data_IF_406922165395
#
_entry.id   IF_406922165395
#
_cell.length_a   1.000
_cell.length_b   1.000
_cell.length_c   1.000
_cell.angle_alpha   90.00
_cell.angle_beta   90.00
_cell.angle_gamma   90.00
#
_symmetry.space_group_name_H-M   'P 1'
#
loop_
_entity.id
_entity.type
_entity.pdbx_description
1 polymer ?
#
# COMPACT_ATOMS: atom_id res chain seq x y z
N UNK A 1 -37.48 -57.34 -57.43
CA UNK A 1 -37.28 -56.26 -56.72
C UNK A 1 -38.65 -54.63 -57.06
N UNK A 2 -39.46 -54.62 -56.33
CA UNK A 2 -40.25 -53.21 -57.20
C UNK A 2 -39.21 -52.23 -57.34
N UNK A 3 -39.26 -51.18 -58.33
CA UNK A 3 -38.12 -49.87 -57.79
C UNK A 3 -38.67 -49.01 -56.65
N UNK A 4 -39.95 -49.46 -56.43
CA UNK A 4 -40.34 -48.45 -55.19
C UNK A 4 -39.87 -49.46 -53.84
N UNK A 5 -39.35 -50.66 -53.80
CA UNK A 5 -38.44 -50.94 -52.41
C UNK A 5 -36.98 -51.17 -52.37
N UNK A 6 -36.26 -50.32 -53.76
CA UNK A 6 -34.98 -49.74 -53.78
C UNK A 6 -35.09 -48.29 -53.07
N UNK A 7 -36.06 -47.53 -53.63
CA UNK A 7 -36.31 -46.41 -53.35
C UNK A 7 -36.11 -46.33 -51.49
N UNK A 8 -37.52 -47.41 -51.29
CA UNK A 8 -37.44 -46.97 -49.36
C UNK A 8 -36.29 -47.70 -48.76
N UNK A 9 -35.44 -48.32 -49.23
CA UNK A 9 -33.90 -49.01 -48.94
C UNK A 9 -32.73 -47.93 -49.37
N UNK A 10 -32.76 -46.95 -50.31
CA UNK A 10 -31.84 -45.68 -50.20
C UNK A 10 -31.96 -44.79 -48.93
N UNK A 11 -33.60 -44.60 -49.10
CA UNK A 11 -34.15 -43.88 -47.82
C UNK A 11 -33.63 -44.09 -46.76
N UNK A 12 -33.78 -45.28 -46.57
CA UNK A 12 -33.54 -46.02 -44.51
C UNK A 12 -32.34 -45.78 -44.79
N UNK A 13 -30.92 -46.17 -45.61
CA UNK A 13 -29.81 -46.20 -45.31
C UNK A 13 -29.14 -44.79 -45.65
N UNK A 14 -29.36 -43.82 -45.81
CA UNK A 14 -29.57 -42.22 -45.79
C UNK A 14 -29.95 -41.51 -44.54
N UNK A 15 -30.88 -42.16 -43.89
CA UNK A 15 -31.57 -41.54 -42.47
C UNK A 15 -30.73 -42.43 -41.55
N UNK A 16 -30.08 -43.57 -41.89
CA UNK A 16 -29.41 -44.30 -40.80
C UNK A 16 -27.78 -43.96 -40.64
N UNK A 17 -27.50 -43.57 -42.22
CA UNK A 17 -26.01 -42.83 -42.13
C UNK A 17 -26.19 -41.54 -41.58
N UNK A 18 -27.18 -40.99 -41.78
CA UNK A 18 -27.79 -39.20 -41.00
C UNK A 18 -27.72 -39.35 -39.31
N UNK A 19 -28.45 -40.08 -38.61
CA UNK A 19 -28.13 -40.77 -37.20
C UNK A 19 -27.18 -40.98 -37.01
N UNK A 20 -26.49 -42.11 -37.50
CA UNK A 20 -25.14 -42.08 -37.43
C UNK A 20 -23.97 -41.34 -37.21
N UNK A 21 -24.01 -40.33 -37.85
CA UNK A 21 -23.85 -39.00 -38.41
C UNK A 21 -23.73 -38.03 -36.86
N UNK A 22 -24.95 -37.87 -36.70
CA UNK A 22 -25.42 -37.01 -36.07
C UNK A 22 -25.22 -37.54 -34.23
N UNK A 23 -25.07 -38.75 -34.14
CA UNK A 23 -25.09 -39.44 -32.92
C UNK A 23 -23.17 -39.23 -32.74
N UNK A 24 -22.20 -38.78 -33.64
CA UNK A 24 -21.09 -38.63 -32.82
C UNK A 24 -20.35 -37.26 -32.58
N UNK A 25 -20.07 -36.85 -31.62
CA UNK A 25 -19.14 -35.62 -31.47
C UNK A 25 -17.73 -35.51 -30.97
N UNK A 26 -17.08 -34.37 -30.78
CA UNK A 26 -15.55 -34.40 -30.64
C UNK A 26 -15.73 -33.57 -29.13
N UNK A 27 -14.86 -33.72 -28.57
CA UNK A 27 -14.11 -33.32 -27.04
C UNK A 27 -13.20 -32.40 -27.27
N UNK A 28 -12.75 -30.99 -27.67
CA UNK A 28 -11.54 -30.66 -27.73
C UNK A 28 -11.03 -30.85 -26.46
N UNK A 29 -8.98 -30.79 -26.38
CA UNK A 29 -8.44 -30.94 -25.36
C UNK A 29 -8.93 -29.73 -24.66
N UNK A 30 -9.41 -28.35 -24.79
CA UNK A 30 -9.48 -26.94 -24.33
C UNK A 30 -10.82 -27.17 -23.74
N UNK A 31 -11.51 -28.08 -24.01
CA UNK A 31 -13.45 -27.85 -23.69
C UNK A 31 -13.80 -28.96 -22.76
N UNK A 32 -14.98 -28.92 -22.09
CA UNK A 32 -15.82 -30.08 -21.26
C UNK A 32 -16.40 -29.73 -21.70
N UNK A 33 -17.25 -30.98 -22.18
CA UNK A 33 -18.73 -31.63 -22.79
C UNK A 33 -19.64 -31.55 -21.78
N UNK A 34 -20.59 -31.03 -21.91
CA UNK A 34 -21.95 -31.65 -20.67
C UNK A 34 -22.99 -31.82 -21.84
N UNK A 35 -23.83 -32.59 -21.88
CA UNK A 35 -24.80 -33.56 -22.45
C UNK A 35 -25.87 -33.34 -21.84
N UNK A 36 -26.72 -32.71 -22.07
CA UNK A 36 -28.20 -32.31 -21.55
C UNK A 36 -29.42 -33.27 -22.43
N UNK A 37 -30.06 -33.65 -21.50
CA UNK A 37 -31.30 -34.10 -21.84
C UNK A 37 -32.93 -33.17 -21.75
N UNK A 38 -33.39 -32.65 -22.48
CA UNK A 38 -34.56 -32.11 -21.85
C UNK A 38 -34.05 -31.22 -20.78
N UNK A 39 -33.13 -30.44 -21.00
CA UNK A 39 -32.84 -29.48 -20.16
C UNK A 39 -31.93 -29.89 -18.68
N UNK A 40 -32.18 -30.71 -18.83
CA UNK A 40 -31.34 -32.06 -17.58
C UNK A 40 -29.66 -32.50 -18.14
N UNK A 41 -29.08 -32.25 -17.18
CA UNK A 41 -27.52 -32.95 -17.26
C UNK A 41 -27.99 -34.14 -17.05
N UNK A 42 -27.52 -34.91 -18.02
CA UNK A 42 -27.44 -36.84 -18.20
C UNK A 42 -25.91 -36.90 -18.58
N UNK A 43 -24.64 -36.42 -18.79
CA UNK A 43 -23.60 -37.16 -18.84
C UNK A 43 -22.80 -35.97 -18.72
N UNK A 44 -21.49 -35.89 -18.43
CA UNK A 44 -20.60 -34.79 -18.45
C UNK A 44 -18.95 -35.26 -18.81
N UNK A 45 -18.35 -34.83 -19.70
CA UNK A 45 -17.42 -34.85 -20.47
C UNK A 45 -16.01 -34.39 -19.75
N UNK A 46 -15.41 -34.63 -19.22
CA UNK A 46 -13.85 -34.17 -19.05
C UNK A 46 -12.83 -34.13 -19.63
N UNK A 47 -13.08 -36.09 -20.31
CA UNK A 47 -11.85 -36.01 -21.28
C UNK A 47 -12.06 -35.94 -22.57
N UNK A 48 -10.82 -35.12 -23.47
CA UNK A 48 -10.88 -35.22 -25.02
C UNK A 48 -11.01 -36.77 -25.47
N UNK A 49 -11.73 -36.20 -26.81
CA UNK A 49 -12.00 -37.61 -27.58
C UNK A 49 -13.12 -37.76 -28.09
N UNK A 50 -13.71 -38.74 -28.97
CA UNK A 50 -14.72 -39.23 -29.83
C UNK A 50 -15.75 -39.28 -28.79
N UNK A 51 -16.85 -38.83 -28.61
CA UNK A 51 -18.06 -39.23 -27.40
C UNK A 51 -19.31 -39.47 -28.51
N UNK A 52 -20.27 -40.12 -27.83
CA UNK A 52 -21.77 -40.65 -28.28
C UNK A 52 -22.85 -39.94 -27.83
N UNK A 53 -23.66 -39.54 -28.37
CA UNK A 53 -25.07 -38.91 -27.98
C UNK A 53 -26.52 -39.29 -28.62
N UNK A 54 -27.62 -39.53 -28.21
CA UNK A 54 -28.77 -39.80 -28.73
C UNK A 54 -29.07 -38.65 -29.71
N UNK A 55 -28.63 -38.70 -30.72
CA UNK A 55 -29.30 -37.26 -32.01
C UNK A 55 -30.96 -37.23 -31.76
N UNK A 56 -31.16 -35.71 -31.52
CA UNK A 56 -32.56 -35.45 -31.65
C UNK A 56 -33.22 -35.16 -30.46
N UNK A 57 -32.32 -35.76 -29.66
CA UNK A 57 -33.15 -35.70 -27.84
C UNK A 57 -31.75 -35.16 -26.93
N UNK A 58 -30.43 -35.42 -27.17
CA UNK A 58 -29.29 -34.86 -26.31
C UNK A 58 -28.90 -33.57 -27.13
N UNK A 59 -28.38 -32.88 -26.62
CA UNK A 59 -27.71 -31.67 -26.93
C UNK A 59 -26.48 -31.22 -26.29
N UNK A 60 -25.48 -31.27 -26.69
CA UNK A 60 -24.22 -30.82 -26.01
C UNK A 60 -23.57 -29.56 -25.92
N UNK A 61 -23.56 -28.91 -24.91
CA UNK A 61 -22.97 -27.65 -24.70
C UNK A 61 -21.44 -27.81 -24.46
N UNK A 62 -20.58 -26.80 -25.29
CA UNK A 62 -19.02 -27.10 -24.40
C UNK A 62 -18.88 -25.92 -23.60
N UNK A 63 -18.21 -25.83 -22.40
CA UNK A 63 -17.48 -25.12 -21.14
C UNK A 63 -15.72 -24.95 -21.78
N UNK A 64 -15.66 -23.81 -22.30
CA UNK A 64 -13.83 -23.83 -21.49
C UNK A 64 -13.23 -23.97 -20.66
N UNK A 65 -12.27 -24.63 -20.59
CA UNK A 65 -11.20 -24.99 -19.27
C UNK A 65 -10.35 -24.42 -19.24
N UNK A 66 -9.80 -23.24 -20.39
CA UNK A 66 -8.86 -22.59 -20.32
C UNK A 66 -8.56 -21.36 -19.25
N UNK A 67 -7.97 -20.66 -18.60
CA UNK A 67 -7.36 -19.73 -17.83
C UNK A 67 -7.84 -18.46 -18.63
N UNK A 68 -9.12 -17.82 -17.92
CA UNK A 68 -9.21 -16.62 -18.65
C UNK A 68 -9.35 -15.32 -17.65
N UNK A 69 -8.70 -14.42 -17.97
CA UNK A 69 -8.75 -13.46 -17.34
C UNK A 69 -9.81 -12.48 -17.07
N UNK A 70 -10.18 -11.97 -16.25
CA UNK A 70 -11.03 -10.85 -15.56
C UNK A 70 -10.63 -9.82 -15.37
N UNK A 71 -10.97 -8.63 -15.79
CA UNK A 71 -10.57 -7.22 -15.44
C UNK A 71 -11.48 -6.31 -15.29
N UNK A 72 -11.77 -6.08 -13.77
CA UNK A 72 -12.62 -5.49 -12.98
C UNK A 72 -13.04 -3.84 -13.32
N UNK A 73 -14.20 -3.30 -13.07
CA UNK A 73 -14.32 -1.80 -13.13
C UNK A 73 -14.03 -1.04 -11.31
N UNK A 74 -13.23 0.01 -11.74
CA UNK A 74 -12.49 1.01 -11.00
C UNK A 74 -13.86 1.00 -9.59
N UNK A 75 -13.69 0.44 -8.84
CA UNK A 75 -14.55 0.31 -7.81
C UNK A 75 -13.92 1.73 -6.11
N UNK A 76 -15.19 2.24 -6.02
CA UNK A 76 -14.71 3.47 -5.11
C UNK A 76 -14.85 2.84 -3.39
N UNK A 77 -13.57 2.82 -3.05
CA UNK A 77 -13.59 2.31 -1.19
C UNK A 77 -12.95 3.52 -0.18
N UNK A 78 -13.67 2.89 1.24
CA UNK A 78 -12.92 3.76 2.23
C UNK A 78 -12.26 2.63 2.71
N UNK A 79 -11.19 2.93 3.23
CA UNK A 79 -9.93 2.46 4.42
C UNK A 79 -10.71 2.35 5.51
N UNK A 80 -9.60 1.69 6.71
CA UNK A 80 -10.12 1.90 8.08
C UNK A 80 -9.54 3.23 8.43
N UNK A 81 -8.45 4.08 8.01
CA UNK A 81 -8.15 5.39 8.21
C UNK A 81 -8.98 6.27 7.41
N UNK A 82 -10.07 5.83 6.90
CA UNK A 82 -11.27 6.73 6.14
C UNK A 82 -10.70 7.91 4.88
N UNK A 83 -9.18 7.21 4.46
CA UNK A 83 -8.68 7.33 2.69
C UNK A 83 -9.82 7.24 2.01
N UNK A 84 -10.39 7.89 0.90
CA UNK A 84 -11.13 7.39 0.12
C UNK A 84 -10.42 6.66 -1.41
N UNK A 85 -10.32 5.61 -1.88
CA UNK A 85 -9.63 5.24 -2.92
C UNK A 85 -10.08 4.77 -3.67
N UNK A 86 -9.92 4.63 -5.22
CA UNK A 86 -10.20 4.09 -6.43
C UNK A 86 -9.38 3.14 -6.60
N UNK A 87 -9.55 2.06 -6.60
CA UNK A 87 -9.17 0.39 -6.59
C UNK A 87 -9.87 -0.79 -7.87
N UNK A 88 -8.56 -0.41 -8.76
CA UNK A 88 -8.48 -1.55 -9.96
C UNK A 88 -8.06 -2.44 -9.90
N UNK A 89 -8.73 -4.09 -9.95
CA UNK A 89 -8.68 -5.41 -9.79
C UNK A 89 -8.47 -5.91 -10.90
N UNK A 90 -7.65 -7.23 -11.11
CA UNK A 90 -7.79 -8.35 -11.77
C UNK A 90 -7.74 -9.79 -11.28
N UNK A 91 -8.40 -10.55 -12.08
CA UNK A 91 -8.40 -11.82 -11.35
C UNK A 91 -8.22 -12.64 -12.98
N UNK A 92 -7.86 -14.34 -12.88
CA UNK A 92 -7.82 -15.14 -13.89
C UNK A 92 -8.45 -16.56 -13.30
N UNK A 93 -9.46 -16.93 -14.13
CA UNK A 93 -10.63 -17.65 -13.52
C UNK A 93 -10.58 -18.75 -14.39
N UNK A 94 -10.73 -20.13 -14.02
CA UNK A 94 -11.31 -21.00 -14.89
C UNK A 94 -11.83 -21.81 -14.47
N UNK A 95 -12.85 -23.02 -15.14
CA UNK A 95 -13.75 -23.69 -14.57
C UNK A 95 -13.37 -25.07 -14.66
N UNK A 96 -13.31 -25.44 -13.08
CA UNK A 96 -12.87 -26.66 -12.62
C UNK A 96 -13.74 -27.53 -12.58
N UNK A 97 -15.08 -28.04 -11.91
CA UNK A 97 -16.01 -28.42 -12.34
C UNK A 97 -17.29 -27.93 -13.52
N UNK A 98 -17.68 -28.34 -14.63
CA UNK A 98 -18.31 -27.99 -15.36
C UNK A 98 -19.72 -28.09 -15.65
N UNK A 99 -20.10 -29.44 -14.25
CA UNK A 99 -21.51 -29.77 -14.01
C UNK A 99 -21.96 -28.85 -12.97
N UNK A 100 -21.03 -28.41 -11.99
CA UNK A 100 -21.75 -27.42 -10.80
C UNK A 100 -21.85 -26.01 -11.25
N UNK A 101 -20.86 -25.53 -12.30
CA UNK A 101 -20.86 -24.45 -13.36
C UNK A 101 -22.49 -24.15 -14.09
N UNK A 102 -22.56 -25.21 -14.65
CA UNK A 102 -23.49 -25.32 -15.85
C UNK A 102 -25.01 -25.03 -14.83
N UNK A 103 -25.06 -25.69 -13.89
CA UNK A 103 -26.21 -25.82 -12.95
C UNK A 103 -26.64 -24.49 -12.29
N UNK A 104 -25.90 -23.94 -12.11
CA UNK A 104 -25.48 -22.26 -11.33
C UNK A 104 -25.64 -21.58 -12.59
N UNK A 105 -24.96 -21.50 -13.09
CA UNK A 105 -24.23 -20.49 -14.29
C UNK A 105 -24.85 -20.47 -15.77
N UNK A 106 -25.21 -21.50 -16.28
CA UNK A 106 -25.28 -22.16 -17.78
C UNK A 106 -24.14 -21.23 -18.60
N UNK A 107 -23.73 -20.30 -18.32
CA UNK A 107 -23.20 -19.60 -19.62
C UNK A 107 -22.02 -18.89 -19.23
N UNK A 108 -20.89 -18.52 -19.81
CA UNK A 108 -19.45 -18.32 -19.08
C UNK A 108 -19.93 -16.79 -19.18
N UNK A 109 -21.06 -15.93 -19.81
CA UNK A 109 -21.24 -14.38 -19.34
C UNK A 109 -21.61 -14.40 -17.96
N UNK A 110 -22.52 -15.37 -17.37
CA UNK A 110 -22.75 -15.36 -16.27
C UNK A 110 -22.02 -15.67 -15.34
N UNK A 111 -21.56 -16.06 -15.97
CA UNK A 111 -20.04 -16.87 -14.50
C UNK A 111 -19.23 -15.29 -14.29
N UNK A 112 -18.60 -14.66 -15.69
CA UNK A 112 -18.28 -13.02 -15.52
C UNK A 112 -18.98 -12.22 -14.38
N UNK A 113 -20.15 -11.84 -14.70
CA UNK A 113 -20.74 -11.55 -14.43
C UNK A 113 -21.11 -11.58 -12.51
N UNK A 114 -20.68 -12.95 -12.15
CA UNK A 114 -20.98 -13.39 -10.61
C UNK A 114 -19.57 -12.90 -10.42
N UNK A 115 -18.56 -13.37 -11.07
CA UNK A 115 -17.43 -13.44 -10.54
C UNK A 115 -17.53 -11.58 -10.14
N UNK A 116 -17.99 -10.96 -10.64
CA UNK A 116 -17.77 -9.13 -10.80
C UNK A 116 -18.06 -8.83 -9.53
N UNK A 117 -19.57 -9.55 -8.85
CA UNK A 117 -19.77 -9.25 -7.56
C UNK A 117 -19.23 -9.78 -6.53
N UNK A 118 -18.71 -10.82 -6.67
CA UNK A 118 -17.87 -11.67 -5.96
C UNK A 118 -16.63 -10.98 -5.38
N UNK A 119 -15.83 -10.96 -6.40
CA UNK A 119 -14.36 -10.28 -6.20
C UNK A 119 -14.52 -8.73 -5.95
N UNK A 120 -15.78 -7.85 -6.53
CA UNK A 120 -15.93 -6.49 -5.72
C UNK A 120 -16.56 -6.49 -4.03
N UNK A 121 -17.32 -7.29 -3.65
CA UNK A 121 -17.70 -7.81 -2.39
C UNK A 121 -16.11 -8.13 -1.47
N UNK A 122 -15.00 -9.16 -1.70
CA UNK A 122 -14.41 -9.53 -1.34
C UNK A 122 -13.14 -8.41 -1.18
N UNK A 123 -13.30 -7.82 -2.28
CA UNK A 123 -12.27 -6.68 -2.58
C UNK A 123 -12.31 -5.33 -1.05
N UNK A 124 -13.98 -5.24 -1.07
CA UNK A 124 -14.70 -4.15 -0.38
C UNK A 124 -14.34 -4.59 1.07
N UNK A 125 -14.34 -5.80 0.99
CA UNK A 125 -14.72 -6.19 2.57
C UNK A 125 -13.18 -6.46 3.75
N UNK A 126 -12.51 -6.77 2.73
CA UNK A 126 -10.81 -6.93 3.00
C UNK A 126 -9.60 -5.78 3.17
N UNK A 127 -10.21 -4.85 2.19
CA UNK A 127 -9.37 -3.39 1.74
C UNK A 127 -10.40 -2.16 3.14
N UNK A 128 -11.33 -2.30 3.18
CA UNK A 128 -12.56 -1.71 4.47
C UNK A 128 -11.43 -2.06 5.78
N UNK A 129 -11.12 -3.20 5.88
CA UNK A 129 -11.04 -3.42 7.31
C UNK A 129 -9.15 -3.46 7.20
N UNK A 130 -8.50 -2.93 6.31
CA UNK A 130 -7.01 -2.90 6.50
C UNK A 130 -6.76 -0.71 6.44
N UNK A 131 -5.84 -0.66 6.93
CA UNK A 131 -4.95 0.99 6.34
C UNK A 131 -4.65 1.27 5.09
N UNK A 132 -4.56 2.10 4.59
CA UNK A 132 -4.03 2.29 3.15
C UNK A 132 -2.60 1.86 3.21
N UNK A 133 -1.99 1.76 3.90
CA UNK A 133 -0.30 1.93 4.06
C UNK A 133 -0.31 0.73 4.00
N UNK A 134 -1.20 -0.52 4.79
CA UNK A 134 -0.85 -2.17 4.04
C UNK A 134 -1.23 -2.29 3.00
N UNK A 135 -2.11 -2.09 2.29
CA UNK A 135 -3.18 -2.21 1.08
C UNK A 135 -1.90 -1.23 -0.28
N UNK A 136 -0.70 -0.95 0.00
CA UNK A 136 -0.13 -0.69 -0.55
C UNK A 136 0.80 -0.67 -0.52
N UNK A 137 1.70 -0.86 0.27
CA UNK A 137 3.05 -1.47 0.42
C UNK A 137 3.61 -3.34 0.39
N UNK A 138 4.26 -3.53 0.14
CA UNK A 138 4.55 -5.04 0.14
C UNK A 138 5.86 -5.08 0.74
N UNK A 139 6.39 -4.22 1.49
CA UNK A 139 7.61 -4.24 2.27
C UNK A 139 7.72 -3.35 3.17
N UNK A 140 8.59 -3.84 4.27
CA UNK A 140 8.84 -3.14 5.66
C UNK A 140 9.59 -2.44 5.62
N UNK A 141 10.40 -1.69 4.53
CA UNK A 141 11.39 -0.57 4.37
C UNK A 141 11.12 0.62 5.13
N UNK A 142 11.86 0.78 5.43
CA UNK A 142 11.66 2.01 6.16
C UNK A 142 11.99 3.50 4.84
N UNK A 143 10.82 4.42 5.02
CA UNK A 143 10.80 5.71 4.61
C UNK A 143 11.80 6.44 5.40
N UNK A 144 12.52 7.38 4.41
CA UNK A 144 13.17 8.48 4.70
C UNK A 144 11.83 9.35 5.81
N UNK A 145 11.57 9.14 6.37
CA UNK A 145 10.35 10.59 7.45
C UNK A 145 11.02 11.68 7.54
N UNK A 146 10.51 12.99 7.56
CA UNK A 146 11.16 13.88 8.46
C UNK A 146 11.37 13.78 10.05
N UNK A 147 12.24 14.31 10.66
CA UNK A 147 12.34 13.99 12.60
C UNK A 147 10.67 13.81 12.94
N UNK A 148 9.80 14.78 12.31
CA UNK A 148 8.06 14.92 12.96
C UNK A 148 6.98 13.88 12.73
N UNK A 149 8.05 12.78 11.56
CA UNK A 149 7.57 11.91 10.99
C UNK A 149 7.70 10.82 11.92
N UNK A 150 9.15 10.44 11.88
CA UNK A 150 9.77 9.67 12.92
C UNK A 150 9.38 9.83 14.65
N UNK A 151 9.12 11.28 14.85
CA UNK A 151 8.39 11.37 16.46
C UNK A 151 7.02 10.40 16.32
N UNK A 152 6.16 10.82 15.34
CA UNK A 152 5.07 10.08 15.64
C UNK A 152 4.92 8.50 15.50
N UNK A 153 6.37 8.22 14.48
CA UNK A 153 6.36 6.49 14.01
C UNK A 153 7.11 6.17 15.23
N UNK A 154 7.87 6.66 16.41
CA UNK A 154 7.97 6.60 17.66
C UNK A 154 7.47 6.01 18.70
N UNK A 155 6.18 6.89 17.90
CA UNK A 155 5.19 6.79 19.10
C UNK A 155 3.82 5.62 18.64
N UNK A 156 4.41 4.98 17.53
CA UNK A 156 3.66 3.58 16.94
C UNK A 156 2.53 3.44 16.27
N UNK A 157 1.97 4.71 16.35
CA UNK A 157 0.66 4.77 15.18
C UNK A 157 1.03 4.80 14.01
N UNK A 158 1.96 4.66 12.82
CA UNK A 158 2.18 4.65 11.57
C UNK A 158 2.83 4.05 11.02
N UNK A 159 3.61 2.93 10.98
CA UNK A 159 4.98 2.71 10.24
C UNK A 159 4.69 0.74 10.11
N UNK A 160 3.97 0.50 11.24
CA UNK A 160 4.24 -1.14 11.31
C UNK A 160 3.22 -1.74 10.62
N UNK A 161 3.67 -2.30 9.21
CA UNK A 161 3.47 -2.91 8.71
C UNK A 161 3.42 -4.53 9.07
N UNK A 162 2.15 -4.91 9.32
CA UNK A 162 1.79 -6.38 9.80
C UNK A 162 1.36 -7.07 8.96
N UNK A 163 0.55 -6.76 7.56
CA UNK A 163 0.18 -7.47 6.84
C UNK A 163 0.71 -7.45 5.56
N UNK A 164 0.49 -6.38 4.86
CA UNK A 164 1.26 -5.73 3.72
C UNK A 164 0.29 -6.28 2.66
N UNK A 165 0.79 -5.57 1.28
CA UNK A 165 0.02 -6.27 0.33
C UNK A 165 -0.17 -7.68 -0.27
N UNK A 166 0.95 -7.95 -0.06
CA UNK A 166 0.61 -9.37 -0.95
C UNK A 166 -0.39 -10.24 -0.19
N UNK A 167 -0.36 -9.87 1.62
CA UNK A 167 -1.66 -10.98 2.38
C UNK A 167 -2.87 -10.21 2.44
N UNK A 168 -2.73 -9.02 1.86
CA UNK A 168 -4.29 -8.66 1.94
C UNK A 168 -4.33 -9.19 0.16
N UNK A 169 -4.00 -9.62 -0.66
CA UNK A 169 -4.36 -10.04 -2.28
C UNK A 169 -4.56 -11.40 -1.88
N UNK A 170 -3.87 -12.36 -1.02
CA UNK A 170 -4.04 -13.88 -0.88
C UNK A 170 -5.35 -13.90 0.12
N UNK A 171 -5.36 -12.72 0.85
CA UNK A 171 -6.65 -12.84 1.68
C UNK A 171 -7.90 -13.11 1.11
N UNK A 172 -7.88 -11.98 0.12
CA UNK A 172 -8.82 -11.49 -1.48
C UNK A 172 -9.08 -12.90 -2.03
N UNK A 173 -8.07 -13.84 -2.70
CA UNK A 173 -7.74 -14.51 -3.24
C UNK A 173 -8.51 -15.83 -2.92
N UNK A 174 -7.84 -16.20 -1.46
CA UNK A 174 -8.86 -16.78 -0.28
C UNK A 174 -10.45 -17.50 -0.41
N UNK A 175 -10.55 -15.65 -0.21
CA UNK A 175 -12.19 -15.50 0.29
C UNK A 175 -13.18 -16.18 -0.72
N UNK A 176 -12.47 -15.12 -2.16
CA UNK A 176 -13.05 -15.67 -3.71
C UNK A 176 -13.30 -16.72 -3.78
N UNK A 177 -11.94 -17.73 -4.15
CA UNK A 177 -11.61 -18.71 -4.31
C UNK A 177 -12.96 -19.63 -3.86
N UNK A 178 -13.24 -19.31 -2.33
CA UNK A 178 -13.37 -20.62 -2.06
C UNK A 178 -15.09 -20.55 -2.08
N UNK A 179 -15.77 -18.97 -2.37
CA UNK A 179 -16.85 -19.58 -2.47
C UNK A 179 -17.24 -19.65 -4.00
N UNK A 180 -16.65 -19.27 -5.12
CA UNK A 180 -16.47 -19.81 -6.39
C UNK A 180 -16.59 -20.87 -6.81
N UNK A 181 -15.62 -21.81 -5.99
CA UNK A 181 -15.50 -23.25 -6.27
C UNK A 181 -16.47 -24.05 -5.42
N UNK A 182 -17.14 -23.68 -4.18
CA UNK A 182 -18.17 -24.59 -4.12
C UNK A 182 -19.61 -24.13 -4.20
N UNK A 183 -19.81 -22.68 -4.70
CA UNK A 183 -20.67 -22.64 -5.26
C UNK A 183 -21.04 -22.66 -6.71
N UNK A 184 -20.43 -22.22 -7.75
CA UNK A 184 -20.35 -22.00 -8.78
C UNK A 184 -19.49 -23.46 -9.63
N UNK A 185 -18.72 -23.58 -9.11
CA UNK A 185 -17.27 -24.55 -9.90
C UNK A 185 -16.70 -24.39 -10.69
N UNK A 186 -16.26 -22.90 -10.64
CA UNK A 186 -15.14 -22.54 -11.43
C UNK A 186 -13.77 -21.71 -9.77
N UNK A 187 -12.78 -22.09 -9.99
CA UNK A 187 -11.71 -21.34 -9.53
C UNK A 187 -11.14 -20.47 -9.84
N UNK A 188 -10.69 -19.25 -8.96
CA UNK A 188 -10.03 -17.65 -9.14
C UNK A 188 -8.57 -18.68 -8.50
N UNK A 189 -7.69 -18.74 -10.05
CA UNK A 189 -6.24 -19.05 -9.69
C UNK A 189 -5.39 -17.41 -8.89
N UNK A 190 -5.84 -16.79 -9.84
CA UNK A 190 -5.13 -15.57 -9.58
C UNK A 190 -6.02 -14.71 -9.19
N UNK A 191 -5.42 -13.04 -8.42
CA UNK A 191 -6.00 -12.34 -8.22
C UNK A 191 -4.92 -11.07 -7.97
N UNK A 192 -5.29 -9.77 -8.29
CA UNK A 192 -4.36 -8.56 -8.02
C UNK A 192 -4.77 -7.63 -8.13
N UNK A 193 -3.46 -6.72 -7.42
CA UNK A 193 -4.52 -5.05 -7.34
C UNK A 193 -3.64 -4.35 -8.72
N UNK A 194 -4.13 -3.96 -9.68
CA UNK A 194 -3.68 -3.36 -11.18
C UNK A 194 -3.02 -2.14 -10.89
N UNK A 195 -4.29 -1.09 -9.85
CA UNK A 195 -3.69 -0.04 -9.94
C UNK A 195 -4.87 0.51 -8.65
N UNK A 196 -3.68 1.54 -7.73
CA UNK A 196 -4.75 1.99 -6.56
C UNK A 196 -4.90 3.70 -6.69
N UNK A 197 -5.50 4.18 -6.55
CA UNK A 197 -5.57 5.61 -6.53
C UNK A 197 -6.40 6.32 -5.45
N UNK A 198 -6.75 7.95 -5.30
CA UNK A 198 -7.53 8.78 -5.08
C UNK A 198 -8.22 8.75 -5.07
N UNK A 199 -9.79 9.03 -5.24
CA UNK A 199 -10.99 9.24 -5.83
C UNK A 199 -10.99 10.96 -6.50
N UNK A 200 -10.65 11.17 -7.30
CA UNK A 200 -10.38 12.28 -8.48
C UNK A 200 -11.04 13.34 -7.76
N UNK A 201 -12.32 13.39 -6.78
CA UNK A 201 -12.75 14.41 -6.55
C UNK A 201 -12.01 14.59 -5.52
N UNK A 202 -11.20 14.20 -4.00
CA UNK A 202 -10.56 14.71 -3.34
C UNK A 202 -9.53 14.87 -3.54
N UNK A 203 -8.58 14.28 -4.43
CA UNK A 203 -7.33 14.67 -4.65
C UNK A 203 -6.72 16.39 -4.67
N UNK A 204 -7.62 17.46 -4.44
CA UNK A 204 -7.41 18.70 -4.39
C UNK A 204 -6.94 18.76 -2.96
N UNK A 205 -7.91 18.18 -2.60
CA UNK A 205 -8.09 18.94 -1.08
C UNK A 205 -7.16 17.69 -0.40
N UNK A 206 -6.77 16.74 -0.68
CA UNK A 206 -5.55 16.01 -0.02
C UNK A 206 -4.16 16.41 -0.47
N UNK A 207 -3.98 17.29 -1.27
CA UNK A 207 -3.04 18.19 -2.29
C UNK A 207 -2.99 19.35 -1.51
N UNK A 208 -3.85 20.24 -1.00
CA UNK A 208 -3.93 21.33 0.08
C UNK A 208 -3.88 20.57 1.47
N UNK A 209 -4.12 19.82 1.65
CA UNK A 209 -3.57 19.18 3.36
C UNK A 209 -2.63 19.00 3.40
N UNK A 210 -1.76 18.50 1.86
CA UNK A 210 -0.18 17.82 2.06
C UNK A 210 0.78 19.77 2.07
N UNK A 211 -0.09 20.30 1.57
CA UNK A 211 0.81 21.46 1.47
C UNK A 211 0.63 22.11 2.70
N UNK A 212 -0.44 22.64 2.98
CA UNK A 212 -0.66 23.08 4.69
C UNK A 212 0.48 22.21 5.77
N UNK A 213 0.08 21.19 5.89
CA UNK A 213 1.15 20.55 6.35
C UNK A 213 2.73 20.98 5.96
N UNK A 214 3.29 20.91 5.03
CA UNK A 214 4.38 21.28 5.00
C UNK A 214 4.83 22.58 5.51
N UNK A 215 4.29 23.69 5.32
CA UNK A 215 4.04 24.62 5.52
C UNK A 215 4.01 25.08 7.06
N UNK A 216 3.57 23.99 7.35
CA UNK A 216 3.55 24.03 8.86
C UNK A 216 4.97 23.82 9.85
N UNK A 217 5.53 22.64 9.16
CA UNK A 217 6.75 22.27 9.52
C UNK A 217 7.89 22.84 9.05
N UNK A 218 7.67 23.62 7.72
CA UNK A 218 8.75 24.68 7.79
C UNK A 218 8.89 26.00 8.46
N UNK A 219 7.46 26.43 8.98
CA UNK A 219 7.22 27.40 9.77
C UNK A 219 7.88 27.04 11.32
N UNK A 220 7.95 25.50 11.43
CA UNK A 220 8.22 25.30 12.92
C UNK A 220 9.51 25.12 13.10
N UNK A 221 10.30 24.99 12.07
CA UNK A 221 11.61 25.14 11.56
C UNK A 221 12.52 26.36 11.41
N UNK A 222 11.48 27.20 11.44
CA UNK A 222 11.80 28.75 11.16
C UNK A 222 12.30 28.82 12.72
N UNK A 223 10.74 28.86 13.39
CA UNK A 223 10.84 29.31 14.97
C UNK A 223 11.93 28.33 15.97
N UNK A 224 12.06 27.28 15.39
CA UNK A 224 13.66 26.56 16.23
C UNK A 224 14.90 27.20 15.46
N UNK A 225 15.26 27.62 14.87
CA UNK A 225 16.00 27.94 14.36
C UNK A 225 16.44 29.33 14.35
N UNK A 226 15.23 30.18 14.69
CA UNK A 226 15.22 31.97 15.43
C UNK A 226 15.41 31.89 17.02
N UNK A 227 15.32 30.81 17.39
CA UNK A 227 15.28 30.20 18.73
C UNK A 227 16.75 29.49 19.29
N UNK A 228 17.55 29.20 18.35
CA UNK A 228 18.60 28.53 18.73
C UNK A 228 19.48 29.82 18.28
N UNK A 229 19.22 30.71 17.21
CA UNK A 229 19.81 31.85 16.97
C UNK A 229 19.62 33.04 18.49
N UNK A 230 18.49 33.23 18.86
CA UNK A 230 18.62 34.08 19.98
C UNK A 230 19.47 33.47 21.31
N UNK A 231 19.57 32.01 21.34
CA UNK A 231 20.14 31.65 22.38
C UNK A 231 21.64 31.56 22.62
N UNK A 232 21.95 31.63 20.84
CA UNK A 232 23.69 32.22 20.41
C UNK A 232 24.01 33.04 20.92
N UNK A 233 23.07 33.90 20.32
CA UNK A 233 23.19 35.28 20.92
C UNK A 233 23.39 36.03 22.14
N UNK A 234 22.48 35.40 22.80
CA UNK A 234 22.47 35.57 24.10
C UNK A 234 23.71 35.51 25.08
N UNK A 235 24.02 33.92 24.82
CA UNK A 235 25.22 33.52 25.41
C UNK A 235 26.55 34.48 24.93
N UNK A 236 26.32 34.54 23.16
CA UNK A 236 27.47 35.14 23.06
C UNK A 236 27.69 36.89 23.58
N UNK A 237 27.16 37.46 24.23
CA UNK A 237 27.22 38.67 24.76
C UNK A 237 27.24 38.60 26.04
N UNK A 238 26.30 37.41 26.87
CA UNK A 238 26.95 37.38 28.46
C UNK A 238 28.52 36.76 27.85
N UNK A 239 29.06 36.33 27.19
CA UNK A 239 30.07 35.65 27.60
C UNK A 239 31.22 36.79 26.96
N UNK A 240 30.94 37.77 26.40
CA UNK A 240 31.34 38.74 26.27
C UNK A 240 31.47 39.77 27.19
N UNK A 241 30.43 40.11 27.88
CA UNK A 241 30.57 41.02 28.73
C UNK A 241 31.12 40.29 30.10
N UNK A 242 31.13 38.78 30.35
CA UNK A 242 32.40 38.56 31.77
C UNK A 242 33.43 38.59 31.19
N UNK A 243 33.87 38.37 30.14
CA UNK A 243 35.31 38.18 29.47
C UNK A 243 36.26 40.23 29.63
N UNK A 244 35.23 40.81 29.14
CA UNK A 244 35.16 42.50 30.07
C UNK A 244 35.38 42.47 31.25
N UNK A 245 34.87 42.14 31.60
CA UNK A 245 34.70 42.44 33.25
C UNK A 245 35.77 41.37 33.72
N UNK A 246 36.07 40.15 33.62
CA UNK A 246 37.10 39.99 33.85
C UNK A 246 38.63 40.68 33.64
N UNK A 247 38.13 41.33 32.49
CA UNK A 247 39.73 41.90 31.91
C UNK A 247 39.71 43.50 32.57
N UNK A 248 38.83 44.08 33.03
CA UNK A 248 38.76 44.79 33.95
C UNK A 248 39.39 44.79 35.53
N UNK A 249 38.79 43.49 36.22
CA UNK A 249 38.94 43.22 37.38
C UNK A 249 40.38 42.89 37.16
N UNK A 250 40.83 42.39 36.36
CA UNK A 250 42.84 42.08 36.35
C UNK A 250 43.78 43.11 36.11
N UNK A 251 42.78 43.77 34.85
CA UNK A 251 43.72 45.54 35.44
C UNK A 251 43.51 45.89 36.34
N UNK A 252 42.73 46.49 37.11
CA UNK A 252 42.50 46.63 38.33
C UNK A 252 43.33 46.37 39.50
N UNK A 253 43.05 44.71 38.96
CA UNK A 253 44.27 43.69 40.47
C UNK A 253 45.79 43.89 40.27
N UNK A 254 46.01 44.38 38.83
CA UNK A 254 47.84 44.20 38.23
C UNK A 254 47.89 45.92 39.06
N UNK A 255 46.52 47.32 38.52
CA UNK A 255 47.29 48.12 39.03
C UNK A 255 47.30 48.34 40.60
N UNK A 256 46.38 47.63 41.53
CA UNK A 256 46.40 48.06 42.75
C UNK A 256 47.69 47.30 43.24
N UNK A 257 48.00 46.01 42.88
CA UNK A 257 49.51 45.38 43.51
C UNK A 257 50.70 46.15 42.80
N UNK A 258 51.07 47.06 41.58
CA UNK A 258 51.91 47.83 41.27
C UNK A 258 51.78 49.31 42.12
N UNK A 259 50.61 49.99 42.46
CA UNK A 259 50.60 51.19 43.67
C UNK A 259 51.12 50.56 44.98
N UNK A 260 50.69 49.52 45.51
CA UNK A 260 51.21 48.82 46.66
C UNK A 260 52.66 48.65 46.89
N UNK A 261 53.14 48.34 45.84
CA UNK A 261 54.45 47.48 45.92
C UNK A 261 55.36 49.10 45.63
N UNK A 262 54.67 50.25 45.06
CA UNK A 262 55.36 51.43 45.14
C UNK A 262 55.27 52.14 46.60
N UNK A 263 54.25 52.10 47.16
CA UNK A 263 53.89 52.21 48.22
C UNK A 263 55.06 51.70 49.10
N UNK A 264 55.13 50.50 49.51
CA UNK A 264 56.37 49.70 49.76
C UNK A 264 57.40 49.86 50.03
N UNK A 265 57.98 50.43 48.75
CA UNK A 265 59.01 50.62 48.43
C UNK A 265 59.49 52.50 48.81
N UNK A 266 58.58 53.01 48.69
CA UNK A 266 58.59 54.65 49.47
C UNK A 266 58.76 53.73 50.73
N UNK A 267 58.21 53.51 51.79
CA UNK A 267 58.11 53.66 52.91
C UNK A 267 58.95 52.47 53.54
N UNK A 268 59.52 51.85 52.89
CA UNK A 268 61.00 51.50 52.81
C UNK A 268 62.28 52.27 52.49
N UNK A 269 61.93 53.12 52.14
CA UNK A 269 63.14 54.06 51.84
C UNK A 269 63.22 55.25 52.73
N UNK A 270 62.05 55.89 53.13
CA UNK A 270 61.76 56.84 54.14
C UNK A 270 62.36 55.90 55.62
N UNK A 271 62.00 54.65 55.99
CA UNK A 271 62.33 54.16 57.46
C UNK A 271 63.91 53.80 57.54
N UNK A 272 64.36 54.45 56.29
CA UNK A 272 66.01 54.16 56.64
C UNK A 272 66.49 55.39 57.24
N UNK A 273 65.72 56.30 57.41
CA UNK A 273 66.03 57.97 57.31
C UNK A 273 64.85 58.61 57.89
N UNK A 274 64.37 58.44 58.81
CA UNK A 274 63.30 59.37 59.39
C UNK A 274 63.31 61.00 59.38
N UNK A 275 64.35 61.18 60.18
CA UNK A 275 64.65 62.95 60.47
C UNK A 275 65.03 63.56 58.73
N UNK A 276 65.47 62.65 57.74
CA UNK A 276 65.38 63.07 56.39
C UNK A 276 63.77 63.47 56.05
N UNK A 277 63.08 62.13 56.07
CA UNK A 277 61.56 62.27 55.76
C UNK A 277 60.84 63.35 56.44
N UNK A 278 60.94 63.16 57.90
CA UNK A 278 60.67 64.35 58.40
C UNK A 278 60.71 66.16 58.03
N UNK A 279 61.78 66.31 57.63
CA UNK A 279 62.39 67.51 57.01
C UNK A 279 61.92 67.11 55.40
N UNK A 280 61.83 66.27 54.63
CA UNK A 280 61.15 66.52 53.45
C UNK A 280 59.50 66.84 53.85
N UNK A 281 58.84 66.20 54.49
CA UNK A 281 57.54 66.43 54.53
C UNK A 281 56.97 67.65 55.05
N UNK A 282 57.76 68.70 55.73
CA UNK A 282 57.64 70.22 56.33
C UNK A 282 57.74 70.78 55.04
N UNK A 283 58.84 70.82 53.56
CA UNK A 283 58.83 71.52 52.71
C UNK A 283 57.72 70.94 51.49
N UNK A 284 57.09 69.99 51.78
CA UNK A 284 55.56 69.87 50.84
C UNK A 284 54.50 70.26 51.49
N UNK A 285 54.32 70.84 52.63
CA UNK A 285 53.27 72.16 53.08
C UNK A 285 53.55 73.39 52.80
#
# INVERSE_FOLDING_TARGET
>A
MSFKSWLNLTIATVVVIFIANSSIYVVPVHQHAIVTQFGNIVNTQLEPGLQFKTPLIQEVTYIDNRLRDWDGEPSDLLTVDKENIEVNTWARWRVTDPRVFFEALRTETQGQSVLDGLVDASVKNVISAETLMETLRATKRLLKYTAEELEKAEAGKAIAINTGRDKVVGKILAETSKETKALYGFEVEGLGIKRMNYVRAVIPKIYERMRSERIRIANRYESEGREQEGQILGQMTKDLESIESEGYAESARIRGQADAQVLITYAKAYNKDPEFYSFLSLIHI
#
